data_IF_136347313285
#
_entry.id   IF_136347313285
#
_cell.length_a   1.000
_cell.length_b   1.000
_cell.length_c   1.000
_cell.angle_alpha   90.00
_cell.angle_beta   90.00
_cell.angle_gamma   90.00
#
_symmetry.space_group_name_H-M   'P 1'
#
loop_
_entity.id
_entity.type
_entity.pdbx_description
1 polymer ?
#
# COMPACT_ATOMS: atom_id res chain seq x y z
N UNK A 1 21.00 -4.06 -2.79
CA UNK A 1 20.87 -2.99 -3.56
C UNK A 1 20.26 -1.77 -3.24
N UNK A 2 20.48 -0.69 -3.09
CA UNK A 2 19.72 0.68 -1.78
C UNK A 2 19.55 1.54 -3.14
N UNK A 3 18.65 2.43 -3.37
CA UNK A 3 18.10 3.57 -3.86
C UNK A 3 18.31 5.05 -2.17
N UNK A 4 18.74 5.89 -2.48
CA UNK A 4 19.20 7.12 -1.92
C UNK A 4 17.50 8.28 -1.78
N UNK A 5 16.74 8.27 -1.03
CA UNK A 5 15.91 8.59 -0.46
C UNK A 5 16.10 10.06 -0.35
N UNK A 6 15.71 11.50 -1.26
CA UNK A 6 15.53 12.20 -1.09
C UNK A 6 14.07 13.10 -1.18
N UNK A 7 13.87 13.96 -0.34
CA UNK A 7 12.93 14.41 -0.33
C UNK A 7 13.38 16.47 -0.09
N UNK A 8 12.29 17.46 -1.00
CA UNK A 8 11.82 18.86 -1.15
C UNK A 8 10.80 19.25 -0.19
N UNK A 9 10.90 19.46 0.95
CA UNK A 9 9.89 20.09 1.44
C UNK A 9 8.77 20.80 1.05
N UNK A 10 7.78 21.10 1.04
CA UNK A 10 7.21 22.25 0.91
C UNK A 10 6.34 23.01 2.00
N UNK A 11 6.48 24.36 2.14
CA UNK A 11 6.09 24.91 3.16
C UNK A 11 4.89 25.79 2.86
N UNK A 12 3.43 25.60 3.37
CA UNK A 12 2.23 26.05 3.26
C UNK A 12 2.02 27.06 4.39
N UNK A 13 2.68 28.39 4.46
CA UNK A 13 1.97 29.30 5.34
C UNK A 13 0.48 30.02 5.01
N UNK A 14 -0.32 29.89 5.70
CA UNK A 14 -1.90 30.58 5.11
C UNK A 14 -1.53 32.28 5.44
N UNK A 15 -2.13 32.78 4.43
CA UNK A 15 -1.88 34.49 4.54
C UNK A 15 -0.48 35.24 3.98
N UNK A 16 0.41 34.45 3.33
CA UNK A 16 1.10 35.18 2.70
C UNK A 16 1.34 34.70 1.38
N UNK A 17 2.02 35.78 0.12
CA UNK A 17 2.26 35.14 -1.19
C UNK A 17 2.84 34.40 -1.36
N UNK A 18 2.73 33.36 -2.34
CA UNK A 18 3.73 32.17 -2.50
C UNK A 18 5.31 32.91 -2.83
N UNK A 19 5.95 33.04 -1.81
CA UNK A 19 7.30 33.44 -1.88
C UNK A 19 7.93 31.76 -2.75
N UNK A 20 8.47 31.92 -3.73
CA UNK A 20 8.56 30.24 -4.16
C UNK A 20 10.58 30.08 -3.84
N UNK A 21 10.62 29.79 -1.94
CA UNK A 21 11.49 29.39 -1.43
C UNK A 21 12.06 28.00 -2.06
N UNK A 22 13.21 28.28 -2.91
CA UNK A 22 13.81 26.83 -3.28
C UNK A 22 14.06 26.28 -2.05
N UNK A 23 13.07 25.37 -1.91
CA UNK A 23 13.62 24.30 -1.13
C UNK A 23 14.50 23.10 -0.97
N UNK A 24 15.57 23.21 -0.32
CA UNK A 24 16.89 22.35 -0.53
C UNK A 24 16.48 21.13 -0.28
N UNK A 25 17.07 19.99 -1.26
CA UNK A 25 16.67 18.65 -1.47
C UNK A 25 17.67 18.11 -0.25
N UNK A 26 17.05 17.34 0.75
CA UNK A 26 17.51 16.49 2.22
C UNK A 26 17.23 15.39 1.85
N UNK A 27 18.42 14.78 2.18
CA UNK A 27 18.47 13.26 2.22
C UNK A 27 18.22 12.63 3.18
N UNK A 28 16.77 11.69 3.56
CA UNK A 28 16.46 11.37 4.77
C UNK A 28 16.67 9.30 4.51
N UNK A 29 17.36 8.58 3.94
CA UNK A 29 17.64 7.29 4.35
C UNK A 29 17.96 6.61 2.89
N UNK A 30 18.09 5.32 2.76
CA UNK A 30 18.40 4.57 1.50
C UNK A 30 17.12 3.17 1.88
N UNK A 31 16.66 3.05 0.74
CA UNK A 31 15.33 2.07 0.62
C UNK A 31 15.93 0.74 -0.15
N UNK A 32 15.49 -0.31 0.30
CA UNK A 32 16.04 -1.64 -0.66
C UNK A 32 15.35 -1.30 -2.20
N UNK A 33 15.98 -1.74 -3.29
CA UNK A 33 15.59 -1.84 -4.41
C UNK A 33 15.39 -3.17 -4.55
N UNK A 34 14.69 -3.54 -5.80
CA UNK A 34 13.29 -4.97 -6.13
C UNK A 34 14.89 -4.98 -7.20
N UNK A 35 14.80 -6.04 -7.83
CA UNK A 35 16.26 -6.54 -8.85
C UNK A 35 14.83 -5.88 -9.80
N UNK A 36 15.86 -5.80 -11.17
CA UNK A 36 15.25 -5.27 -12.31
C UNK A 36 13.69 -4.31 -12.49
N UNK A 37 13.51 -3.48 -11.12
CA UNK A 37 12.61 -2.93 -11.13
C UNK A 37 13.19 -1.81 -11.95
N UNK A 38 12.38 -0.57 -12.32
CA UNK A 38 13.01 0.84 -13.02
C UNK A 38 14.03 2.07 -12.06
N UNK A 39 13.80 1.34 -10.83
CA UNK A 39 15.24 2.14 -10.09
C UNK A 39 16.52 1.21 -9.78
N UNK A 40 16.44 -0.02 -10.50
CA UNK A 40 17.64 -1.41 -10.74
C UNK A 40 18.51 -0.68 -11.31
N UNK A 41 19.95 -0.78 -11.16
CA UNK A 41 20.65 -0.35 -12.24
C UNK A 41 20.59 -1.97 -13.57
N UNK A 42 20.11 -2.91 -13.33
CA UNK A 42 19.65 -4.08 -14.09
C UNK A 42 19.04 -3.70 -15.16
N UNK A 43 18.08 -2.86 -14.87
CA UNK A 43 16.65 -2.52 -15.79
C UNK A 43 17.05 -2.25 -17.15
N UNK A 44 16.64 -2.48 -17.86
CA UNK A 44 17.39 -1.99 -19.17
C UNK A 44 18.52 -2.69 -20.15
N UNK A 45 19.13 -3.10 -19.06
CA UNK A 45 20.64 -3.91 -19.81
C UNK A 45 20.18 -4.71 -20.91
N UNK A 46 20.95 -5.45 -22.02
CA UNK A 46 21.01 -6.25 -22.85
C UNK A 46 21.70 -7.45 -22.37
N UNK A 47 21.01 -8.48 -22.79
CA UNK A 47 21.61 -9.79 -22.33
C UNK A 47 23.16 -10.12 -22.10
N UNK A 48 24.10 -9.95 -23.45
CA UNK A 48 25.65 -9.80 -23.06
C UNK A 48 25.73 -8.99 -22.01
N UNK A 49 25.40 -7.26 -21.32
CA UNK A 49 26.20 -6.84 -20.51
C UNK A 49 25.68 -7.32 -19.25
N UNK A 50 24.32 -8.02 -18.63
CA UNK A 50 24.11 -8.98 -17.88
C UNK A 50 25.10 -10.19 -17.44
N UNK A 51 25.14 -10.92 -18.54
CA UNK A 51 26.11 -11.74 -18.68
C UNK A 51 27.81 -11.31 -18.31
N UNK A 52 28.27 -10.06 -18.25
CA UNK A 52 29.72 -9.63 -18.16
C UNK A 52 29.41 -9.34 -16.70
N UNK A 53 28.02 -9.17 -15.97
CA UNK A 53 28.11 -8.70 -14.72
C UNK A 53 27.68 -9.44 -14.11
N UNK A 54 27.79 -10.87 -14.44
CA UNK A 54 27.38 -12.17 -13.86
C UNK A 54 26.23 -12.31 -13.09
N UNK A 55 25.71 -11.77 -13.63
CA UNK A 55 23.95 -12.01 -13.70
C UNK A 55 23.64 -13.15 -14.52
N UNK A 56 22.25 -13.88 -14.09
CA UNK A 56 21.74 -14.56 -14.56
C UNK A 56 20.59 -14.73 -15.73
N UNK A 57 20.79 -14.66 -16.72
CA UNK A 57 19.38 -14.48 -17.61
C UNK A 57 18.23 -15.27 -17.78
N UNK A 58 18.40 -16.12 -16.92
CA UNK A 58 16.74 -16.62 -16.27
C UNK A 58 16.61 -16.34 -15.02
N UNK A 59 17.05 -15.38 -14.15
CA UNK A 59 16.56 -15.07 -12.90
C UNK A 59 15.11 -14.74 -12.92
N UNK A 60 14.24 -15.08 -12.53
CA UNK A 60 12.69 -14.55 -12.38
C UNK A 60 12.74 -13.11 -11.91
N UNK A 61 14.17 -12.12 -10.78
CA UNK A 61 13.34 -11.12 -10.63
C UNK A 61 12.59 -10.41 -9.57
N UNK A 62 12.37 -9.49 -9.52
CA UNK A 62 11.24 -8.90 -8.42
C UNK A 62 11.78 -9.55 -6.89
N UNK A 63 12.85 -9.95 -6.57
CA UNK A 63 12.84 -10.04 -5.11
C UNK A 63 13.78 -8.94 -4.67
N UNK A 64 14.32 -8.61 -3.39
CA UNK A 64 14.85 -7.90 -2.70
C UNK A 64 16.09 -8.45 -2.39
N UNK A 65 17.60 -8.33 -2.22
CA UNK A 65 18.78 -8.60 -1.86
C UNK A 65 19.02 -7.69 -0.46
N UNK A 66 18.51 -8.45 0.95
CA UNK A 66 18.87 -7.83 2.20
C UNK A 66 19.92 -8.49 3.23
N UNK A 67 20.68 -7.86 3.47
CA UNK A 67 22.05 -8.35 4.33
C UNK A 67 22.24 -9.87 3.57
N UNK A 68 22.67 -9.91 2.23
CA UNK A 68 22.90 -11.17 1.38
C UNK A 68 22.31 -11.76 1.26
N UNK A 69 20.87 -12.27 1.45
CA UNK A 69 19.95 -12.66 1.33
C UNK A 69 19.07 -12.35 0.53
N UNK A 70 18.19 -12.95 -0.30
CA UNK A 70 17.09 -13.18 -1.06
C UNK A 70 15.89 -12.82 -0.56
N UNK A 71 15.08 -11.63 -0.64
CA UNK A 71 13.50 -11.38 0.19
C UNK A 71 12.52 -11.44 -0.65
N UNK A 72 11.65 -12.61 -1.52
CA UNK A 72 10.26 -11.73 -1.86
C UNK A 72 9.00 -11.68 -0.51
N UNK A 73 8.46 -10.32 -1.14
CA UNK A 73 6.96 -10.22 -0.93
C UNK A 73 5.72 -10.70 -1.04
N UNK A 74 4.86 -11.44 -0.40
CA UNK A 74 4.10 -12.54 -0.81
C UNK A 74 2.96 -11.56 -1.18
N UNK A 75 2.02 -11.72 -1.92
CA UNK A 75 0.59 -10.91 -1.65
C UNK A 75 -0.24 -11.46 -0.76
N UNK A 76 -0.42 -10.59 -0.15
CA UNK A 76 -2.00 -11.17 0.65
C UNK A 76 -2.90 -10.58 0.39
N UNK A 77 -4.11 -11.36 0.26
CA UNK A 77 -5.67 -11.39 -0.05
C UNK A 77 -6.21 -10.85 1.06
N UNK A 78 -7.19 -9.49 0.30
CA UNK A 78 -8.13 -8.98 1.21
C UNK A 78 -9.52 -8.99 0.77
N UNK A 79 -10.49 -8.66 1.64
CA UNK A 79 -11.37 -8.23 0.60
C UNK A 79 -11.87 -6.84 -0.01
N UNK A 80 -11.97 -6.42 -0.55
CA UNK A 80 -12.23 -5.16 -1.45
C UNK A 80 -12.33 -4.12 -0.45
N UNK A 81 -12.23 -3.20 -0.57
CA UNK A 81 -12.30 -1.69 0.24
C UNK A 81 -13.33 -0.98 -0.38
N UNK A 82 -14.24 0.10 0.00
CA UNK A 82 -15.03 0.89 -0.60
C UNK A 82 -16.50 0.41 -1.19
N UNK A 83 -16.70 -1.40 -1.05
CA UNK A 83 -17.53 -1.64 -1.19
C UNK A 83 -18.57 -2.00 -0.08
N UNK A 84 -19.71 -2.20 -0.80
CA UNK A 84 -20.82 -2.86 0.34
C UNK A 84 -20.96 -4.08 0.19
N UNK A 85 -20.78 -5.00 1.40
CA UNK A 85 -21.14 -6.61 1.13
C UNK A 85 -22.22 -6.72 2.32
N UNK A 86 -23.70 -7.35 1.75
CA UNK A 86 -24.49 -8.17 2.15
C UNK A 86 -25.01 -9.39 2.83
N UNK A 87 -24.97 -9.87 4.35
CA UNK A 87 -24.76 -11.04 4.47
C UNK A 87 -25.92 -11.39 5.19
N UNK A 88 -26.38 -12.19 4.88
CA UNK A 88 -27.88 -12.89 5.85
C UNK A 88 -26.92 -14.15 6.66
N UNK A 89 -27.85 -13.55 7.96
CA UNK A 89 -27.05 -13.76 8.84
C UNK A 89 -28.51 -14.67 9.61
N UNK A 90 -28.23 -16.65 9.93
CA UNK A 90 -29.28 -17.30 10.51
C UNK A 90 -28.91 -17.25 12.00
N UNK A 91 -29.72 -17.51 12.82
CA UNK A 91 -29.76 -17.75 14.47
C UNK A 91 -29.16 -16.26 14.94
N UNK A 92 -28.94 -15.42 14.26
CA UNK A 92 -28.67 -14.05 14.99
C UNK A 92 -29.88 -13.21 15.63
N UNK A 93 -29.99 -12.07 15.85
CA UNK A 93 -31.15 -10.75 16.75
C UNK A 93 -30.97 -10.10 15.25
N UNK A 94 -30.06 -10.43 14.28
CA UNK A 94 -30.32 -9.70 12.69
C UNK A 94 -30.32 -10.62 12.01
N UNK A 95 -31.57 -10.36 11.17
CA UNK A 95 -31.79 -10.87 9.52
C UNK A 95 -30.71 -10.93 8.68
N UNK A 96 -30.32 -9.51 8.88
CA UNK A 96 -29.17 -9.08 7.47
C UNK A 96 -28.58 -8.22 8.19
N UNK A 97 -26.64 -7.90 7.80
CA UNK A 97 -26.17 -7.09 7.67
C UNK A 97 -25.24 -6.55 6.78
N UNK A 98 -25.74 -5.59 6.50
CA UNK A 98 -24.43 -4.88 5.47
C UNK A 98 -22.92 -4.49 6.50
N UNK A 99 -22.16 -4.55 5.33
CA UNK A 99 -20.66 -4.11 5.63
C UNK A 99 -20.16 -3.53 4.75
N UNK A 100 -19.58 -2.12 4.84
CA UNK A 100 -18.75 -1.63 4.40
C UNK A 100 -17.50 -0.67 5.02
N UNK A 101 -16.14 -1.57 4.24
CA UNK A 101 -15.17 -1.07 4.83
C UNK A 101 -14.18 0.05 3.93
N UNK A 102 -14.28 1.65 4.42
CA UNK A 102 -13.53 2.13 3.36
C UNK A 102 -12.28 2.77 3.95
N UNK A 103 -11.96 2.74 2.69
CA UNK A 103 -10.31 2.84 2.83
C UNK A 103 -9.90 4.28 1.25
N UNK A 104 -9.31 5.71 2.53
CA UNK A 104 -9.35 6.40 1.67
C UNK A 104 -7.59 6.10 1.17
N UNK A 105 -7.63 6.75 -0.44
CA UNK A 105 -6.66 6.33 -0.90
C UNK A 105 -5.63 7.66 -0.79
N UNK A 106 -4.39 7.06 -0.67
CA UNK A 106 -3.25 8.09 0.06
C UNK A 106 -3.22 8.56 1.33
N UNK A 107 -3.85 8.01 2.25
CA UNK A 107 -4.18 8.32 3.25
C UNK A 107 -3.30 7.04 4.32
N UNK A 108 -2.77 8.00 5.32
CA UNK A 108 -2.21 6.83 6.32
C UNK A 108 -3.60 6.38 7.26
N UNK A 109 -4.72 6.79 7.44
CA UNK A 109 -5.83 6.91 8.16
C UNK A 109 -6.31 5.19 7.54
N UNK A 110 -6.30 4.18 9.02
CA UNK A 110 -6.31 2.43 8.40
C UNK A 110 -8.11 2.49 8.29
N UNK A 111 -8.20 1.17 7.57
CA UNK A 111 -9.86 1.19 7.12
C UNK A 111 -10.52 1.34 8.23
N UNK A 112 -11.88 2.09 7.97
CA UNK A 112 -13.22 2.11 9.02
C UNK A 112 -13.87 1.39 8.66
N UNK A 113 -14.70 0.81 9.25
CA UNK A 113 -15.93 -0.17 9.00
C UNK A 113 -17.10 0.23 9.28
N UNK A 114 -18.15 0.02 8.70
CA UNK A 114 -19.64 0.61 9.10
C UNK A 114 -20.10 -0.37 8.95
N UNK A 115 -21.14 -0.70 10.08
CA UNK A 115 -22.23 -1.78 9.97
C UNK A 115 -23.82 -1.14 10.06
N UNK A 116 -24.55 -1.69 8.71
CA UNK A 116 -25.91 -1.75 8.86
C UNK A 116 -26.97 -3.27 9.35
N UNK A 117 -27.36 -3.27 10.63
CA UNK A 117 -27.65 -4.34 10.63
C UNK A 117 -29.32 -4.94 10.77
N UNK A 118 -30.33 -5.32 10.24
CA UNK A 118 -31.63 -5.46 10.19
C UNK A 118 -32.11 -6.39 11.26
N UNK A 119 -32.84 -6.05 11.84
CA UNK A 119 -33.31 -6.44 13.39
C UNK A 119 -34.24 -8.21 12.54
N UNK A 120 -34.32 -9.12 12.86
CA UNK A 120 -34.92 -10.72 12.32
C UNK A 120 -36.66 -10.22 12.92
N UNK A 121 -37.35 -10.22 12.05
CA UNK A 121 -38.72 -10.16 12.69
C UNK A 121 -39.33 -11.48 13.65
N UNK A 122 -38.87 -11.13 14.97
CA UNK A 122 -39.20 -11.64 16.17
C UNK A 122 -38.08 -11.26 17.19
N UNK A 123 -36.75 -10.38 16.97
CA UNK A 123 -36.22 -9.92 17.85
C UNK A 123 -36.67 -8.56 18.40
N UNK A 124 -37.47 -8.84 19.58
CA UNK A 124 -37.59 -6.97 20.23
C UNK A 124 -36.52 -6.29 19.92
N UNK A 125 -37.42 -5.17 19.91
CA UNK A 125 -36.29 -4.08 19.88
C UNK A 125 -36.14 -3.46 21.96
N UNK A 126 -34.69 -3.46 22.19
CA UNK A 126 -35.01 -3.17 23.69
C UNK A 126 -35.28 -1.64 23.78
N UNK A 127 -36.38 -2.40 24.56
CA UNK A 127 -37.24 -0.87 24.81
C UNK A 127 -36.13 0.63 25.16
N UNK A 128 -36.72 1.87 24.92
CA UNK A 128 -35.84 3.14 25.26
C UNK A 128 -36.55 3.06 26.91
#
# INVERSE_FOLDING_TARGET
MRASVVVAPTVIKEGEEQLQMQHQKTFIGKVPVMLHSIYCLLNGLADHDLCELNGCLLDPDGYFIINGSEKVLIAQEKMATNTVYVFAKKDSKYAYTGECRSCLENSSRPTSTIWVSMLARGGQSPGF
#
